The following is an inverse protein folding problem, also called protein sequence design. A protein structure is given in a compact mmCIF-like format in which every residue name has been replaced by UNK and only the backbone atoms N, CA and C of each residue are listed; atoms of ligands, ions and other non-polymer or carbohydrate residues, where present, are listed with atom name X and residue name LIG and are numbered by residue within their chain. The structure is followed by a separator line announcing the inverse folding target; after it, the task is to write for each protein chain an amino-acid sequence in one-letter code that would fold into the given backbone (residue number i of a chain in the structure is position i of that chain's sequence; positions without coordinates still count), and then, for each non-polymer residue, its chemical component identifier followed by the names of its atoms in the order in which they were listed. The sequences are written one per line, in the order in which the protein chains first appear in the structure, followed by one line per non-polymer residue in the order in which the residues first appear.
data_IF_767337918638
#
_entry.id   IF_767337918638
#
_cell.length_a   1.000
_cell.length_b   1.000
_cell.length_c   1.000
_cell.angle_alpha   90.00
_cell.angle_beta   90.00
_cell.angle_gamma   90.00
#
_symmetry.space_group_name_H-M   'P 1'
#
loop_
_entity.id
_entity.type
_entity.pdbx_description
1 polymer ?
#
# COMPACT_ATOMS: atom_id res chain seq x y z
N UNK A 1 17.73 -0.42 2.87
CA UNK A 1 19.08 -1.62 3.08
C UNK A 1 19.65 -0.79 3.78
N UNK A 2 20.85 -1.92 4.92
CA UNK A 2 21.76 -1.24 5.73
C UNK A 2 22.50 -0.77 4.35
N UNK A 3 24.02 -0.06 5.22
CA UNK A 3 25.00 0.47 4.41
C UNK A 3 25.68 -0.48 3.71
N UNK A 4 25.59 -2.29 3.89
CA UNK A 4 25.88 -3.30 3.41
C UNK A 4 25.05 -3.45 2.34
N UNK A 5 23.67 -3.54 1.57
CA UNK A 5 23.05 -3.51 0.91
C UNK A 5 22.22 -4.30 1.33
N UNK A 6 22.13 -5.01 2.74
CA UNK A 6 21.09 -6.09 3.06
C UNK A 6 19.87 -5.41 3.61
N UNK A 7 19.03 -6.20 3.25
CA UNK A 7 17.37 -6.31 3.54
C UNK A 7 17.31 -6.15 5.05
N UNK A 8 16.62 -5.63 5.57
CA UNK A 8 16.49 -5.83 7.44
C UNK A 8 15.06 -4.99 7.98
N UNK A 9 14.54 -5.12 8.44
CA UNK A 9 13.00 -4.67 9.36
C UNK A 9 13.62 -3.46 10.32
N UNK A 10 13.04 -2.53 9.83
CA UNK A 10 13.12 -1.46 10.67
C UNK A 10 12.25 -1.53 12.46
N UNK A 11 13.17 -1.21 13.09
CA UNK A 11 12.55 -0.81 14.64
C UNK A 11 10.76 -0.15 14.48
N UNK A 12 9.91 -0.15 15.23
CA UNK A 12 8.65 0.76 15.63
C UNK A 12 9.17 1.95 15.96
N UNK A 13 8.94 3.29 15.52
CA UNK A 13 8.65 4.35 15.99
C UNK A 13 7.53 5.14 16.43
N UNK A 14 7.52 6.21 17.05
CA UNK A 14 6.28 6.63 17.37
C UNK A 14 5.51 7.01 16.28
N UNK A 15 4.11 6.63 16.16
CA UNK A 15 3.24 7.10 15.02
C UNK A 15 3.35 6.20 13.66
N UNK A 16 4.53 4.89 13.77
CA UNK A 16 5.06 4.04 12.50
C UNK A 16 5.08 2.89 12.66
N UNK A 17 4.25 2.30 12.56
CA UNK A 17 4.66 -0.11 12.89
C UNK A 17 4.65 -0.05 11.71
N UNK A 18 6.45 -0.52 11.11
CA UNK A 18 6.94 -1.49 10.18
C UNK A 18 6.00 -2.39 10.05
N UNK A 19 5.40 -2.85 8.65
CA UNK A 19 4.85 -4.63 8.21
C UNK A 19 5.65 -5.20 8.41
N UNK A 20 6.84 -5.11 7.94
CA UNK A 20 7.67 -6.38 8.80
C UNK A 20 7.82 -6.79 10.01
N UNK A 21 7.92 -5.79 10.70
CA UNK A 21 7.64 -6.11 12.14
C UNK A 21 6.19 -6.69 12.81
N UNK A 22 5.24 -6.12 12.42
CA UNK A 22 4.09 -6.45 12.66
C UNK A 22 3.96 -8.41 12.07
N UNK A 23 4.77 -9.01 10.99
CA UNK A 23 4.43 -9.48 10.50
C UNK A 23 5.17 -10.72 11.74
N UNK A 24 5.98 -10.11 12.33
CA UNK A 24 6.81 -11.01 13.53
C UNK A 24 6.08 -11.12 14.57
N UNK A 25 5.35 -9.99 15.16
CA UNK A 25 4.21 -10.04 16.51
C UNK A 25 2.98 -11.09 15.93
N UNK A 26 2.13 -11.06 14.77
CA UNK A 26 1.46 -12.12 14.55
C UNK A 26 2.07 -13.33 14.79
N UNK A 27 3.32 -13.81 14.01
CA UNK A 27 4.15 -15.16 14.19
C UNK A 27 4.56 -15.55 15.61
N UNK A 28 4.49 -14.65 15.99
CA UNK A 28 4.66 -14.96 17.53
C UNK A 28 3.64 -15.03 18.16
N UNK A 29 2.75 -14.58 18.50
CA UNK A 29 1.34 -14.49 18.77
C UNK A 29 0.67 -15.86 18.43
N UNK A 30 0.73 -15.93 17.22
CA UNK A 30 0.23 -17.63 17.03
C UNK A 30 1.03 -18.65 17.28
N UNK A 31 2.47 -18.68 17.45
CA UNK A 31 3.43 -19.64 17.96
C UNK A 31 3.22 -19.08 19.69
N UNK A 32 2.95 -18.70 20.35
CA UNK A 32 2.34 -18.39 22.06
C UNK A 32 1.15 -18.94 21.50
N UNK A 33 -0.11 -19.07 21.03
CA UNK A 33 -1.22 -19.46 20.99
C UNK A 33 -1.19 -20.99 20.91
N UNK A 34 -0.57 -21.60 20.08
CA UNK A 34 -0.11 -22.88 20.04
C UNK A 34 1.16 -23.57 21.01
N UNK A 35 1.57 -22.63 21.77
CA UNK A 35 2.12 -23.34 22.99
C UNK A 35 3.14 -23.65 22.77
N UNK A 36 3.72 -22.85 22.02
CA UNK A 36 5.33 -22.33 22.15
C UNK A 36 5.94 -21.75 23.05
N UNK A 37 7.08 -22.02 23.34
CA UNK A 37 7.83 -21.51 24.78
C UNK A 37 8.30 -20.06 23.83
N UNK A 38 8.59 -19.08 25.45
CA UNK A 38 8.47 -17.67 24.86
C UNK A 38 10.18 -17.13 23.96
N UNK A 39 11.19 -18.50 24.19
CA UNK A 39 12.44 -18.46 23.32
C UNK A 39 12.04 -18.87 21.77
N UNK A 40 11.21 -20.01 21.85
CA UNK A 40 10.99 -20.33 20.13
C UNK A 40 9.96 -19.36 19.59
N UNK A 41 9.38 -18.92 20.25
CA UNK A 41 8.15 -17.59 19.97
C UNK A 41 9.30 -16.46 19.55
N UNK A 42 10.22 -16.16 20.11
CA UNK A 42 10.52 -14.78 19.72
C UNK A 42 11.66 -14.81 18.93
N UNK A 43 12.13 -16.25 18.53
CA UNK A 43 13.05 -17.00 17.36
C UNK A 43 11.91 -16.53 16.17
N UNK A 44 10.78 -17.31 16.11
CA UNK A 44 10.19 -17.21 15.01
C UNK A 44 9.93 -15.74 14.84
N UNK A 45 9.42 -15.04 15.74
CA UNK A 45 8.97 -13.44 15.90
C UNK A 45 10.63 -12.84 14.70
N UNK A 46 11.64 -13.35 15.03
CA UNK A 46 13.32 -12.85 14.44
C UNK A 46 12.85 -13.17 12.95
N UNK A 47 12.87 -14.30 12.67
CA UNK A 47 12.68 -15.08 11.24
C UNK A 47 12.17 -14.36 10.40
N UNK A 48 10.49 -14.43 10.54
CA UNK A 48 9.73 -13.29 10.32
C UNK A 48 9.65 -12.40 9.82
N UNK A 49 10.19 -11.12 10.78
CA UNK A 49 11.15 -10.24 10.40
C UNK A 49 11.90 -10.10 9.50
N UNK A 50 12.62 -11.00 9.79
CA UNK A 50 13.62 -10.95 8.17
C UNK A 50 13.63 -11.52 6.79
N UNK A 51 13.18 -12.66 6.76
CA UNK A 51 12.00 -13.09 5.83
C UNK A 51 11.26 -12.63 5.19
N UNK A 52 10.20 -11.35 6.01
CA UNK A 52 9.68 -10.54 5.30
C UNK A 52 10.38 -9.48 4.71
N UNK A 53 11.41 -9.14 5.10
CA UNK A 53 11.83 -7.82 4.71
C UNK A 53 12.98 -8.62 3.68
N UNK A 54 13.26 -9.55 3.54
CA UNK A 54 14.08 -10.44 2.20
C UNK A 54 13.41 -10.37 0.97
N UNK A 55 11.74 -10.84 1.57
CA UNK A 55 11.17 -11.02 0.09
C UNK A 55 10.35 -9.44 0.04
N UNK A 56 11.05 -8.66 -0.57
CA UNK A 56 10.58 -6.92 -0.83
C UNK A 56 10.47 -7.21 -2.01
N UNK A 57 8.75 -6.72 -3.33
CA UNK A 57 7.86 -6.44 -2.27
C UNK A 57 6.95 -7.22 -1.78
N UNK A 58 6.98 -8.42 -2.01
CA UNK A 58 6.10 -9.38 -1.55
C UNK A 58 6.04 -9.87 -0.03
N UNK A 59 6.59 -9.32 0.97
CA UNK A 59 6.64 -9.95 2.18
C UNK A 59 5.73 -10.29 3.29
N UNK A 60 4.44 -9.31 2.41
CA UNK A 60 2.87 -10.14 3.34
C UNK A 60 2.39 -11.57 2.38
N UNK A 61 3.34 -12.22 1.55
CA UNK A 61 3.16 -13.57 1.38
C UNK A 61 4.05 -14.53 1.83
N UNK A 62 4.94 -13.97 2.88
CA UNK A 62 5.59 -14.89 3.81
C UNK A 62 4.89 -15.23 5.67
N UNK A 63 3.99 -14.37 5.54
CA UNK A 63 2.74 -15.02 6.86
C UNK A 63 1.49 -15.60 5.99
N UNK A 64 1.56 -16.72 6.24
CA UNK A 64 0.38 -18.06 6.25
C UNK A 64 -0.81 -17.32 6.45
N UNK A 65 -2.25 -17.34 6.04
CA UNK A 65 -3.16 -16.92 6.47
C UNK A 65 -3.30 -15.66 6.74
N UNK A 66 -3.26 -15.03 6.00
CA UNK A 66 -3.55 -13.39 5.84
C UNK A 66 -4.68 -12.89 6.48
N UNK A 67 -5.21 -12.22 7.34
CA UNK A 67 -5.93 -11.40 7.74
C UNK A 67 -5.94 -10.05 8.21
N UNK A 68 -6.15 -9.01 7.81
CA UNK A 68 -5.97 -7.97 7.96
C UNK A 68 -6.18 -7.05 9.07
N UNK A 69 -7.01 -8.02 10.12
CA UNK A 69 -7.06 -7.83 11.08
C UNK A 69 -5.91 -7.85 12.59
N UNK A 70 -5.07 -8.72 11.77
CA UNK A 70 -3.57 -9.29 12.44
C UNK A 70 -2.77 -8.05 12.19
N UNK A 71 -2.85 -7.49 10.70
CA UNK A 71 -1.82 -6.31 10.75
C UNK A 71 -2.34 -4.80 11.01
N UNK A 72 -3.75 -4.73 10.80
CA UNK A 72 -4.42 -3.75 11.71
C UNK A 72 -3.87 -2.33 11.10
N UNK A 73 -3.30 -1.38 11.59
CA UNK A 73 -2.71 -0.17 10.86
C UNK A 73 -0.90 -0.21 10.55
N UNK A 74 -0.49 -1.37 10.74
CA UNK A 74 1.23 -1.46 10.36
C UNK A 74 0.93 -1.00 8.65
N UNK A 75 2.25 0.05 8.50
CA UNK A 75 2.60 0.01 7.09
C UNK A 75 2.06 1.24 6.87
N UNK A 76 1.50 2.17 7.89
CA UNK A 76 0.44 3.08 7.52
C UNK A 76 1.07 4.33 8.88
N UNK A 77 1.30 5.64 8.09
CA UNK A 77 1.26 6.75 9.41
C UNK A 77 -0.26 6.75 9.99
N UNK A 78 0.17 6.76 11.28
CA UNK A 78 -1.25 7.41 12.17
C UNK A 78 -1.06 8.76 12.57
N UNK A 79 -0.79 9.81 12.65
CA UNK A 79 -0.85 11.07 12.83
C UNK A 79 -0.94 12.00 11.16
N UNK A 80 -0.97 11.11 9.76
CA UNK A 80 -0.96 12.38 8.88
C UNK A 80 -2.26 12.88 8.27
N UNK A 81 -2.29 13.35 7.96
CA UNK A 81 -3.60 14.27 7.51
C UNK A 81 -3.52 13.39 5.85
N UNK A 82 -4.51 12.45 5.52
CA UNK A 82 -4.77 12.15 4.04
C UNK A 82 -3.66 10.88 3.71
N UNK A 83 -3.02 10.06 4.95
CA UNK A 83 -1.79 9.25 3.84
C UNK A 83 -1.69 8.53 2.98
N UNK A 84 -1.14 8.57 2.21
CA UNK A 84 -0.75 7.69 0.75
C UNK A 84 -0.78 5.74 1.10
N UNK A 85 -1.33 5.24 0.95
CA UNK A 85 -1.52 3.98 1.12
C UNK A 85 0.30 3.58 0.78
N UNK A 86 0.56 2.71 1.93
CA UNK A 86 1.86 2.21 1.69
C UNK A 86 3.11 2.87 1.00
N UNK A 87 2.65 4.04 1.43
CA UNK A 87 3.90 5.24 1.02
C UNK A 87 5.52 4.63 1.15
N UNK A 88 6.22 4.30 -0.53
CA UNK A 88 7.23 4.04 -0.49
C UNK A 88 8.18 5.58 -0.47
N UNK A 89 9.25 5.59 0.30
CA UNK A 89 10.16 6.67 0.27
C UNK A 89 10.82 7.33 -0.63
N UNK A 90 10.90 8.38 -0.91
CA UNK A 90 11.32 8.90 -2.39
C UNK A 90 10.42 8.55 -3.59
N UNK A 91 9.53 7.84 -3.42
CA UNK A 91 8.30 7.46 -4.52
C UNK A 91 7.77 8.94 -4.61
N UNK A 92 7.65 10.03 -4.14
CA UNK A 92 6.53 10.91 -4.02
C UNK A 92 6.58 11.54 -5.22
N UNK A 93 5.55 12.75 -5.76
CA UNK A 93 5.83 12.99 -6.79
C UNK A 93 6.41 14.74 -6.51
N UNK A 94 6.00 14.96 -5.13
CA UNK A 94 6.18 15.91 -4.47
C UNK A 94 8.40 15.95 -4.03
N UNK A 95 8.49 14.85 -3.86
CA UNK A 95 10.11 14.65 -3.92
C UNK A 95 10.45 14.57 -5.49
N UNK A 96 10.12 13.86 -6.28
CA UNK A 96 10.52 13.92 -7.45
C UNK A 96 10.08 15.47 -8.18
N UNK A 97 9.70 16.61 -7.83
CA UNK A 97 9.70 17.92 -7.73
C UNK A 97 10.54 18.70 -7.34
N UNK A 98 11.17 18.12 -6.28
CA UNK A 98 11.73 18.91 -5.49
C UNK A 98 13.90 18.11 -5.67
N UNK A 99 13.27 17.17 -6.67
CA UNK A 99 14.47 16.54 -7.28
C UNK A 99 15.17 17.90 -8.56
N UNK A 100 16.30 18.33 -8.43
CA UNK A 100 16.71 18.72 -9.55
C UNK A 100 18.69 19.24 -9.55
N UNK A 101 19.14 18.72 -10.71
CA UNK A 101 20.53 18.82 -10.79
C UNK A 101 21.29 19.64 -11.30
N UNK A 102 22.10 20.47 -10.67
CA UNK A 102 22.90 21.65 -10.93
C UNK A 102 23.88 21.39 -11.42
N UNK A 103 24.57 20.10 -11.73
CA UNK A 103 25.71 19.49 -12.25
C UNK A 103 26.34 19.76 -13.14
N UNK A 104 25.58 20.69 -14.29
CA UNK A 104 25.87 21.45 -15.15
C UNK A 104 25.29 22.90 -15.73
N UNK A 105 25.25 23.70 -16.50
CA UNK A 105 25.07 24.67 -16.82
C UNK A 105 23.67 24.46 -17.40
N UNK A 106 23.17 23.87 -18.12
CA UNK A 106 21.53 22.91 -18.16
C UNK A 106 21.12 22.37 -16.92
N UNK A 107 19.75 23.06 -16.19
CA UNK A 107 19.63 22.73 -14.93
C UNK A 107 18.42 21.25 -15.46
N UNK A 108 18.91 20.28 -15.17
CA UNK A 108 17.95 18.83 -15.18
C UNK A 108 17.05 18.66 -14.12
N UNK A 109 15.70 18.30 -14.22
CA UNK A 109 14.64 18.49 -13.39
C UNK A 109 13.51 17.87 -14.18
N UNK A 110 12.31 17.22 -13.49
CA UNK A 110 11.61 16.67 -13.57
C UNK A 110 10.68 17.82 -14.74
N UNK A 111 9.82 17.65 -15.34
CA UNK A 111 8.52 18.46 -15.80
C UNK A 111 7.43 17.35 -16.06
N UNK A 112 6.85 17.66 -14.73
CA UNK A 112 5.63 16.96 -14.56
C UNK A 112 4.24 17.83 -15.01
N UNK A 113 3.79 17.58 -15.88
CA UNK A 113 1.81 18.12 -15.77
C UNK A 113 0.80 17.13 -14.90
N UNK A 114 0.60 18.12 -14.09
CA UNK A 114 -0.47 17.16 -12.65
C UNK A 114 -1.97 17.00 -13.58
N UNK A 115 -2.55 15.92 -13.80
CA UNK A 115 -3.51 15.69 -14.20
C UNK A 115 -4.07 15.21 -12.85
N UNK A 116 -5.05 15.18 -11.92
CA UNK A 116 -6.00 15.39 -11.02
C UNK A 116 -7.28 14.21 -11.02
N UNK A 117 -6.82 13.26 -11.72
CA UNK A 117 -7.66 12.33 -12.10
C UNK A 117 -7.76 11.27 -10.92
N UNK A 118 -8.77 10.58 -10.10
CA UNK A 118 -9.19 10.15 -9.24
C UNK A 118 -10.32 8.98 -9.96
N UNK A 119 -10.29 7.57 -9.51
CA UNK A 119 -11.15 6.85 -10.11
C UNK A 119 -11.99 6.48 -8.43
N UNK A 120 -13.11 6.21 -8.61
CA UNK A 120 -14.16 5.73 -8.18
C UNK A 120 -15.28 5.30 -9.12
N UNK A 121 -15.71 4.25 -8.92
CA UNK A 121 -16.60 3.96 -10.12
C UNK A 121 -18.40 3.70 -9.99
N UNK A 122 -18.33 5.42 -9.26
CA UNK A 122 -19.36 5.94 -9.25
C UNK A 122 -20.05 6.82 -10.26
N UNK A 123 -19.30 7.81 -10.68
CA UNK A 123 -19.40 8.82 -11.75
C UNK A 123 -19.80 9.98 -10.60
N UNK A 124 -19.77 10.38 -9.41
CA UNK A 124 -20.39 11.52 -9.04
C UNK A 124 -19.62 12.55 -9.05
N UNK A 125 -20.05 13.63 -8.83
CA UNK A 125 -19.61 15.45 -8.70
C UNK A 125 -19.51 15.08 -7.28
N UNK A 126 -18.13 16.32 -7.19
CA UNK A 126 -17.73 16.06 -5.72
C UNK A 126 -17.60 15.23 -4.29
N UNK A 127 -17.07 13.44 -4.95
CA UNK A 127 -17.49 12.66 -3.88
C UNK A 127 -15.94 12.64 -3.15
N UNK A 128 -15.67 14.10 -2.55
CA UNK A 128 -14.32 14.27 -2.00
C UNK A 128 -14.11 13.70 -0.71
N UNK A 129 -12.66 13.02 -0.21
CA UNK A 129 -13.04 12.45 1.12
C UNK A 129 -13.70 12.76 2.54
N UNK A 130 -14.82 11.90 2.80
CA UNK A 130 -15.59 12.41 4.04
C UNK A 130 -15.08 11.13 4.86
N UNK A 131 -15.31 11.17 6.19
CA UNK A 131 -15.02 10.11 7.65
C UNK A 131 -16.30 9.59 7.09
N UNK A 132 -17.65 10.20 6.88
CA UNK A 132 -18.64 9.78 6.88
C UNK A 132 -19.00 9.07 5.46
N UNK A 133 -20.09 8.16 5.16
CA UNK A 133 -20.84 7.75 3.68
C UNK A 133 -19.45 6.32 3.85
N UNK A 134 -18.46 5.75 3.86
CA UNK A 134 -17.28 5.31 3.54
C UNK A 134 -17.78 4.58 2.10
N UNK A 135 -18.72 3.52 1.83
CA UNK A 135 -19.66 2.98 0.67
C UNK A 135 -19.72 3.96 -0.36
N UNK A 136 -20.14 5.36 0.00
CA UNK A 136 -20.43 6.30 -0.79
C UNK A 136 -19.13 7.13 -1.42
N UNK A 137 -17.39 7.33 -0.70
CA UNK A 137 -17.02 8.33 -1.09
C UNK A 137 -16.03 7.30 -1.82
N UNK A 138 -15.44 6.23 -1.14
CA UNK A 138 -14.26 5.05 -1.69
C UNK A 138 -14.86 4.07 -2.78
N UNK A 139 -14.24 3.33 -2.95
CA UNK A 139 -14.29 1.61 -3.80
C UNK A 139 -14.52 0.60 -2.41
N UNK A 140 -14.83 0.93 -1.42
CA UNK A 140 -15.05 -0.16 0.00
C UNK A 140 -16.01 -0.99 -0.44
N UNK A 141 -16.73 -0.85 -1.74
CA UNK A 141 -18.06 -1.56 -1.93
C UNK A 141 -18.13 -2.96 -1.36
N UNK A 142 -16.85 -3.90 -1.04
CA UNK A 142 -17.09 -5.36 -0.22
C UNK A 142 -17.82 -4.89 1.16
N UNK A 143 -18.93 -5.78 1.51
CA UNK A 143 -19.42 -6.01 3.05
C UNK A 143 -17.97 -6.60 3.86
N UNK A 144 -16.96 -6.11 4.11
CA UNK A 144 -16.17 -6.32 5.67
C UNK A 144 -16.71 -6.80 6.55
N UNK A 145 -17.97 -7.02 7.04
CA UNK A 145 -18.45 -7.55 8.35
C UNK A 145 -18.85 -9.14 7.85
N UNK A 146 -19.21 -9.02 6.95
CA UNK A 146 -19.39 -10.65 6.17
C UNK A 146 -18.10 -11.19 5.82
N UNK A 147 -17.85 -12.96 5.75
CA UNK A 147 -17.14 -13.53 5.23
C UNK A 147 -16.93 -13.78 3.82
N UNK A 148 -18.10 -13.51 2.96
CA UNK A 148 -17.94 -13.77 1.68
C UNK A 148 -17.84 -12.06 0.77
N UNK A 149 -17.80 -11.14 1.81
CA UNK A 149 -16.77 -9.44 1.06
C UNK A 149 -15.30 -9.81 1.36
N UNK A 150 -15.53 -10.15 2.61
CA UNK A 150 -13.95 -9.97 2.70
C UNK A 150 -12.90 -11.60 2.13
N UNK A 151 -13.56 -12.70 1.70
CA UNK A 151 -13.05 -13.41 0.75
C UNK A 151 -12.65 -13.10 -0.53
N UNK A 152 -13.75 -12.78 -0.82
CA UNK A 152 -13.65 -11.97 -2.09
C UNK A 152 -12.70 -10.55 -2.74
N UNK A 153 -12.24 -9.68 -1.18
CA UNK A 153 -10.73 -8.91 -1.35
C UNK A 153 -9.64 -9.14 -1.22
N UNK A 154 -9.77 -10.65 -0.02
CA UNK A 154 -8.67 -11.43 0.30
C UNK A 154 -9.06 -13.17 0.27
N UNK A 155 -9.02 -13.57 -1.05
CA UNK A 155 -9.20 -15.25 -0.86
C UNK A 155 -8.32 -16.19 0.01
N UNK A 156 -6.89 -15.40 0.65
CA UNK A 156 -6.13 -16.23 1.47
C UNK A 156 -6.69 -15.52 3.06
N UNK A 157 -7.94 -15.07 3.32
CA UNK A 157 -8.38 -15.14 4.58
C UNK A 157 -8.84 -16.84 4.77
N UNK A 158 -9.15 -17.57 4.10
CA UNK A 158 -9.06 -19.12 4.34
C UNK A 158 -8.16 -20.16 4.74
N UNK A 159 -6.61 -19.25 4.18
CA UNK A 159 -5.25 -20.32 4.06
C UNK A 159 -4.77 -20.48 5.45
N UNK A 160 -4.33 -21.30 5.92
CA UNK A 160 -4.30 -21.95 7.18
C UNK A 160 -3.26 -20.80 8.00
N UNK A 161 -3.59 -20.40 9.35
CA UNK A 161 -2.69 -19.17 9.94
C UNK A 161 -1.53 -19.96 10.73
N UNK A 162 -0.31 -20.49 10.22
CA UNK A 162 0.75 -20.78 10.54
C UNK A 162 1.40 -20.14 11.64
N UNK A 163 1.61 -20.87 12.60
CA UNK A 163 2.85 -20.04 13.99
C UNK A 163 4.30 -19.84 13.43
N UNK A 164 4.65 -19.87 11.85
CA UNK A 164 6.12 -20.19 11.43
C UNK A 164 5.78 -19.04 9.52
N UNK A 165 6.79 -18.27 9.54
CA UNK A 165 6.74 -17.85 8.45
C UNK A 165 7.21 -19.06 7.28
N UNK A 166 6.76 -18.81 6.02
CA UNK A 166 7.45 -19.36 4.87
C UNK A 166 8.08 -18.30 3.69
N UNK A 167 8.35 -19.10 2.95
CA UNK A 167 9.04 -19.06 2.19
C UNK A 167 7.93 -18.27 0.68
N UNK A 168 8.18 -17.80 -0.16
CA UNK A 168 7.12 -17.51 -1.25
C UNK A 168 7.39 -18.97 -1.83
N UNK A 169 6.31 -19.09 -2.66
CA UNK A 169 6.64 -20.30 -3.71
C UNK A 169 6.16 -19.85 -4.60
N UNK A 170 6.49 -19.69 -6.18
CA UNK A 170 6.43 -19.26 -6.89
C UNK A 170 5.02 -19.79 -7.64
N UNK A 171 4.99 -21.11 -7.58
CA UNK A 171 3.82 -21.28 -7.75
C UNK A 171 2.97 -21.42 -7.26
N UNK A 172 2.79 -21.90 -6.05
CA UNK A 172 1.48 -20.85 -5.06
C UNK A 172 1.31 -19.76 -5.27
N UNK A 173 2.13 -19.27 -5.23
CA UNK A 173 1.81 -17.73 -4.90
C UNK A 173 1.53 -16.90 -6.42
N UNK A 174 2.29 -17.30 -7.28
CA UNK A 174 1.66 -16.70 -8.64
C UNK A 174 1.16 -15.68 -8.70
N UNK A 175 -0.62 -16.36 -8.85
CA UNK A 175 -1.54 -15.36 -8.45
C UNK A 175 -1.48 -13.97 -7.74
N UNK A 176 -0.96 -14.48 -6.86
CA UNK A 176 -0.43 -13.00 -5.70
C UNK A 176 0.05 -12.17 -5.96
N UNK A 177 1.08 -12.62 -6.76
CA UNK A 177 2.22 -11.75 -7.20
C UNK A 177 2.05 -10.75 -8.85
N UNK A 178 1.14 -11.33 -9.08
CA UNK A 178 0.88 -11.03 -10.88
C UNK A 178 -0.68 -9.95 -11.16
N UNK A 179 -1.35 -10.03 -10.24
CA UNK A 179 -2.89 -10.00 -10.50
C UNK A 179 -3.31 -9.06 -9.53
N UNK A 180 -3.07 -8.48 -8.11
CA UNK A 180 -3.97 -8.41 -6.85
C UNK A 180 -2.79 -7.41 -6.38
N UNK A 181 -3.09 -5.90 -6.00
CA UNK A 181 -2.72 -5.78 -4.59
C UNK A 181 -2.66 -6.24 -3.05
N UNK A 182 -1.83 -6.68 -2.63
CA UNK A 182 -1.46 -7.74 -1.64
C UNK A 182 -2.61 -7.28 -0.60
N UNK A 183 -2.93 -6.15 -0.32
CA UNK A 183 -3.85 -5.73 0.85
C UNK A 183 -4.97 -5.20 0.46
N UNK A 184 -5.66 -5.72 -1.17
CA UNK A 184 -6.71 -5.12 -1.79
C UNK A 184 -7.91 -4.85 -0.75
N UNK A 185 -8.47 -5.26 0.18
CA UNK A 185 -9.40 -4.77 1.11
C UNK A 185 -9.07 -3.55 2.13
N UNK A 186 -7.92 -3.40 2.74
CA UNK A 186 -7.27 -1.73 3.08
C UNK A 186 -7.39 -1.18 1.83
N UNK A 187 -6.41 -1.42 0.51
CA UNK A 187 -6.31 -0.56 -0.58
C UNK A 187 -7.78 -0.13 -1.15
N UNK A 188 -8.68 -0.72 -1.00
CA UNK A 188 -10.06 -0.22 -1.65
C UNK A 188 -10.71 1.26 -0.75
N UNK A 189 -10.33 1.31 0.28
CA UNK A 189 -10.17 2.46 1.44
C UNK A 189 -9.90 3.40 1.19
N UNK A 190 -8.29 3.27 0.55
CA UNK A 190 -7.51 4.18 0.18
C UNK A 190 -7.99 4.90 -1.67
N UNK A 191 -8.78 4.12 -2.29
CA UNK A 191 -9.49 4.68 -3.09
C UNK A 191 -10.24 5.83 -3.59
N UNK A 192 -9.99 7.28 -3.53
CA UNK A 192 -10.92 8.40 -3.15
C UNK A 192 -11.33 8.81 -4.64
N UNK A 193 -12.55 9.47 -4.74
CA UNK A 193 -12.56 10.60 -5.91
C UNK A 193 -12.69 10.04 -7.19
N UNK A 194 -12.67 10.35 -8.25
CA UNK A 194 -13.88 11.77 -8.76
C UNK A 194 -13.24 12.31 -10.05
N UNK A 195 -12.31 11.69 -11.58
CA UNK A 195 -11.75 12.05 -11.73
C UNK A 195 -11.89 13.29 -12.72
N UNK A 196 -11.95 14.65 -12.86
CA UNK A 196 -12.22 15.83 -13.25
C UNK A 196 -10.81 16.15 -13.83
N UNK A 197 -9.96 16.04 -14.88
CA UNK A 197 -8.56 17.43 -15.24
C UNK A 197 -9.57 18.28 -15.51
N UNK A 198 -9.17 19.75 -14.64
CA UNK A 198 -9.03 21.04 -14.88
C UNK A 198 -7.89 21.02 -16.14
N UNK A 199 -8.01 21.78 -17.07
CA UNK A 199 -7.51 21.90 -18.48
C UNK A 199 -7.33 23.69 -19.00
N UNK A 200 -6.03 24.09 -19.15
CA UNK A 200 -5.98 25.53 -18.90
C UNK A 200 -6.08 26.08 -20.34
N UNK A 201 -7.65 26.21 -20.86
CA UNK A 201 -7.84 25.85 -22.17
C UNK A 201 -8.04 27.30 -22.18
N UNK A 202 -7.88 27.98 -23.76
CA UNK A 202 -8.29 29.63 -24.05
C UNK A 202 -9.93 29.32 -24.79
N UNK A 203 -10.24 28.49 -24.86
CA UNK A 203 -11.36 27.45 -25.63
C UNK A 203 -12.07 26.47 -24.96
N UNK A 204 -13.56 26.06 -24.83
CA UNK A 204 -13.44 24.66 -24.80
C UNK A 204 -13.51 23.94 -25.98
N UNK A 205 -13.05 24.64 -27.18
CA UNK A 205 -12.50 23.52 -28.02
C UNK A 205 -12.04 22.42 -27.94
N UNK A 206 -12.26 21.18 -28.80
CA UNK A 206 -11.79 19.95 -28.43
C UNK A 206 -9.59 19.81 -28.72
N UNK A 207 -9.63 20.86 -30.02
CA UNK A 207 -8.03 20.91 -29.75
C UNK A 207 -6.94 21.62 -28.78
N UNK A 208 -7.87 22.62 -28.22
CA UNK A 208 -7.86 23.26 -27.52
C UNK A 208 -7.29 22.51 -26.40
N UNK A 209 -7.96 21.90 -25.61
CA UNK A 209 -8.56 20.89 -24.87
C UNK A 209 -6.66 19.48 -24.67
N UNK A 210 -7.36 19.33 -25.48
CA UNK A 210 -5.77 18.68 -26.34
C UNK A 210 -4.63 19.06 -26.37
N UNK A 211 -4.64 20.42 -26.47
CA UNK A 211 -3.23 21.04 -26.43
C UNK A 211 -2.62 21.35 -25.11
N UNK A 212 -3.70 21.41 -24.14
CA UNK A 212 -3.46 22.05 -22.71
C UNK A 212 -2.88 20.41 -21.97
N UNK A 213 -3.75 19.63 -22.58
CA UNK A 213 -3.08 18.15 -22.02
C UNK A 213 -1.58 17.61 -22.42
N UNK A 214 -1.03 18.14 -23.89
CA UNK A 214 0.19 17.40 -24.37
C UNK A 214 1.20 18.55 -24.03
N UNK A 215 0.62 19.85 -23.47
CA UNK A 215 1.44 21.32 -23.05
C UNK A 215 1.41 21.07 -21.35
N UNK A 216 1.27 20.09 -20.59
CA UNK A 216 1.19 20.17 -19.45
C UNK A 216 0.71 21.08 -18.57
N UNK A 217 -0.30 21.77 -19.37
CA UNK A 217 -1.43 23.06 -18.68
C UNK A 217 -2.51 22.24 -18.00
N UNK A 218 -2.54 21.87 -17.02
CA UNK A 218 -3.46 21.15 -16.49
C UNK A 218 -3.60 21.34 -14.89
#
# INVERSE_FOLDING_TARGET
MQGNGEMSCNLPSQGYLPDCFQAGEIIKERCRVAAGSNEECTKRAGDARQLYANSNPFGLLTVPGYDPMEWKNSGQCQDCFLPAFDYRPQMSVQYALALTDFSSEEVIRFKYGFIGSSDNHQARPGPGYKENLRKLNSESRADMSNEIGRNLLNPRLSDPKLPSAQEIDPERDQVFMSSLPLQSERGSSFLYTGGLAAAHAKTKDRQEIWNSLNNREV
#
